data_IF_437558742964
#
_entry.id   IF_437558742964
#
_cell.length_a   1.000
_cell.length_b   1.000
_cell.length_c   1.000
_cell.angle_alpha   90.00
_cell.angle_beta   90.00
_cell.angle_gamma   90.00
#
_symmetry.space_group_name_H-M   'P 1'
#
loop_
_entity.id
_entity.type
_entity.pdbx_description
1 polymer ?
#
# COMPACT_ATOMS: atom_id res chain seq x y z
N UNK A 1 9.28 -6.66 -5.82
CA UNK A 1 9.89 -7.34 -6.94
C UNK A 1 9.29 -8.91 -6.27
N UNK A 2 7.87 -9.96 -6.53
CA UNK A 2 7.74 -10.97 -6.46
C UNK A 2 8.00 -12.03 -7.59
N UNK A 3 8.45 -13.44 -7.11
CA UNK A 3 9.10 -14.19 -8.18
C UNK A 3 7.52 -14.80 -8.69
N UNK A 4 7.71 -15.05 -9.83
CA UNK A 4 7.17 -15.81 -10.54
C UNK A 4 6.10 -17.06 -9.81
N UNK A 5 6.85 -17.69 -9.39
CA UNK A 5 6.41 -19.14 -8.28
C UNK A 5 5.22 -18.41 -7.16
N UNK A 6 5.88 -17.53 -6.74
CA UNK A 6 5.13 -16.73 -5.57
C UNK A 6 3.62 -16.00 -6.09
N UNK A 7 3.11 -16.40 -7.01
CA UNK A 7 1.34 -15.98 -7.72
C UNK A 7 0.63 -17.20 -7.60
N UNK A 8 -0.47 -16.71 -7.66
CA UNK A 8 -1.29 -17.24 -8.04
C UNK A 8 -2.04 -17.23 -9.69
N UNK A 9 -2.44 -18.34 -10.15
CA UNK A 9 -2.75 -18.14 -11.49
C UNK A 9 -4.23 -18.84 -11.53
N UNK A 10 -4.84 -18.46 -12.18
CA UNK A 10 -6.03 -19.02 -12.99
C UNK A 10 -6.40 -19.15 -14.24
N UNK A 11 -6.81 -20.03 -14.60
CA UNK A 11 -6.82 -20.56 -16.33
C UNK A 11 -5.56 -20.44 -17.06
N UNK A 12 -4.65 -21.26 -16.19
CA UNK A 12 -3.10 -21.63 -16.51
C UNK A 12 -1.93 -20.19 -15.97
N UNK A 13 -1.83 -19.61 -17.09
CA UNK A 13 -0.82 -18.61 -17.50
C UNK A 13 -1.75 -16.96 -17.06
N UNK A 14 -3.29 -16.68 -16.34
CA UNK A 14 -3.35 -15.45 -15.46
C UNK A 14 -2.93 -15.21 -14.37
N UNK A 15 -1.76 -14.54 -14.04
CA UNK A 15 -1.58 -14.20 -13.05
C UNK A 15 -2.97 -13.25 -11.74
N UNK A 16 -2.85 -13.38 -10.70
CA UNK A 16 -4.05 -13.10 -9.76
C UNK A 16 -3.45 -12.34 -8.84
N UNK A 17 -3.70 -11.34 -8.40
CA UNK A 17 -3.80 -10.05 -7.31
C UNK A 17 -5.04 -10.31 -6.51
N UNK A 18 -5.16 -10.06 -5.18
CA UNK A 18 -5.74 -9.32 -4.15
C UNK A 18 -5.79 -8.39 -3.81
N UNK A 19 -6.98 -7.62 -4.30
CA UNK A 19 -6.88 -6.18 -3.77
C UNK A 19 -6.89 -5.67 -1.99
N UNK A 20 -6.68 -5.27 -1.75
CA UNK A 20 -7.00 -4.87 -0.17
C UNK A 20 -7.81 -4.39 0.37
N UNK A 21 -8.73 -4.69 1.41
CA UNK A 21 -10.02 -4.09 1.38
C UNK A 21 -10.22 -2.52 1.89
N UNK A 22 -9.14 -1.93 2.22
CA UNK A 22 -9.17 -0.80 2.91
C UNK A 22 -7.84 0.32 2.29
N UNK A 23 -7.20 -0.81 1.62
CA UNK A 23 -6.13 0.69 0.89
C UNK A 23 -5.86 0.54 -0.72
N UNK A 24 -4.92 1.01 -1.30
CA UNK A 24 -4.52 0.64 -2.81
C UNK A 24 -3.61 0.25 -3.49
N UNK A 25 -3.46 -1.01 -1.96
CA UNK A 25 -2.35 -2.21 -2.14
C UNK A 25 -3.00 -3.59 -2.89
N UNK A 26 -2.07 -4.16 -3.31
CA UNK A 26 -2.52 -5.29 -3.83
C UNK A 26 -1.73 -6.52 -3.43
N UNK A 27 -2.44 -7.72 -3.04
CA UNK A 27 -1.38 -8.97 -2.57
C UNK A 27 -1.33 -10.14 -3.30
N UNK A 28 -0.30 -11.02 -3.27
CA UNK A 28 -0.17 -11.95 -4.46
C UNK A 28 -1.56 -12.98 -3.89
N UNK A 29 -1.48 -13.56 -2.30
CA UNK A 29 -2.59 -14.22 -1.77
C UNK A 29 -3.26 -13.71 -0.98
N UNK A 30 -4.85 -14.50 -0.77
CA UNK A 30 -5.69 -14.04 0.18
C UNK A 30 -4.89 -14.26 1.33
N UNK A 31 -5.40 -13.58 2.58
CA UNK A 31 -4.85 -13.19 3.94
C UNK A 31 -4.87 -11.72 4.68
N UNK A 32 -4.58 -11.58 5.37
CA UNK A 32 -4.23 -10.51 6.42
C UNK A 32 -2.73 -10.03 6.73
N UNK A 33 -2.65 -8.92 5.59
CA UNK A 33 -1.35 -8.66 5.98
C UNK A 33 -0.97 -7.15 6.69
N UNK A 34 -0.11 -7.36 7.52
CA UNK A 34 0.07 -5.80 8.37
C UNK A 34 1.48 -5.14 7.98
N UNK A 35 0.74 -3.85 7.66
CA UNK A 35 2.29 -2.89 7.03
C UNK A 35 2.44 -1.91 8.32
N UNK A 36 3.66 -2.44 8.62
CA UNK A 36 3.66 -1.86 9.64
C UNK A 36 5.51 -2.34 10.18
N UNK A 37 5.52 -1.97 11.68
CA UNK A 37 6.15 -2.63 12.07
C UNK A 37 6.34 -3.54 12.23
N UNK A 38 6.87 -4.71 12.24
CA UNK A 38 7.07 -6.47 12.59
C UNK A 38 7.60 -6.37 13.77
N UNK A 39 8.25 -6.38 14.39
CA UNK A 39 8.80 -5.98 15.84
C UNK A 39 7.48 -5.40 16.72
N UNK A 40 6.98 -4.98 16.57
CA UNK A 40 6.22 -4.31 17.56
C UNK A 40 4.91 -4.92 17.81
N UNK A 41 4.84 -5.37 16.51
CA UNK A 41 3.54 -6.21 15.72
C UNK A 41 2.16 -5.09 15.38
N UNK A 42 2.85 -3.94 15.08
CA UNK A 42 1.86 -2.35 14.91
C UNK A 42 2.31 -1.84 13.29
N UNK A 43 0.93 -1.98 13.14
CA UNK A 43 0.50 -1.73 11.55
C UNK A 43 -0.61 -1.43 11.16
N UNK A 44 -0.64 -1.08 9.81
CA UNK A 44 -1.90 -0.91 8.97
C UNK A 44 -2.71 -2.57 8.47
N UNK A 45 -3.79 -2.97 8.99
CA UNK A 45 -4.07 -4.02 8.79
C UNK A 45 -4.97 -3.72 7.42
N UNK A 46 -4.33 -5.02 6.47
CA UNK A 46 -4.89 -5.15 5.32
C UNK A 46 -5.47 -6.53 4.91
N UNK A 47 -6.68 -6.46 5.24
CA UNK A 47 -7.44 -8.28 4.67
C UNK A 47 -7.55 -7.92 3.27
N UNK A 48 -7.35 -9.12 2.60
CA UNK A 48 -7.53 -9.59 0.92
C UNK A 48 -8.31 -10.75 0.53
N UNK A 49 -9.35 -11.20 0.39
CA UNK A 49 -9.88 -12.57 0.23
C UNK A 49 -10.29 -12.45 -1.05
N UNK A 50 -10.57 -13.67 -1.85
CA UNK A 50 -11.68 -13.62 -3.07
C UNK A 50 -12.53 -13.25 -2.98
N UNK A 51 -13.03 -12.36 -3.45
CA UNK A 51 -14.70 -11.66 -3.69
C UNK A 51 -15.29 -12.29 -4.76
N UNK A 52 -16.26 -11.85 -5.08
CA UNK A 52 -17.05 -12.18 -6.42
C UNK A 52 -16.98 -10.89 -7.34
N UNK A 53 -16.38 -9.81 -6.81
CA UNK A 53 -15.96 -8.74 -7.71
C UNK A 53 -14.69 -8.81 -8.54
N UNK A 54 -14.27 -8.97 -9.40
CA UNK A 54 -13.38 -9.44 -10.33
C UNK A 54 -13.00 -8.39 -11.60
N UNK A 55 -11.81 -7.81 -11.58
CA UNK A 55 -11.30 -7.16 -12.68
C UNK A 55 -10.70 -7.89 -13.46
N UNK A 56 -11.13 -8.72 -14.44
CA UNK A 56 -10.22 -9.04 -16.12
C UNK A 56 -9.10 -7.71 -16.34
N UNK A 57 -7.99 -8.10 -16.29
CA UNK A 57 -6.95 -6.77 -16.74
C UNK A 57 -6.44 -7.88 -17.78
N UNK A 58 -6.87 -9.06 -18.46
CA UNK A 58 -6.17 -9.79 -19.36
C UNK A 58 -6.58 -9.40 -20.66
N UNK A 59 -7.63 -8.94 -20.58
CA UNK A 59 -8.01 -7.95 -22.34
C UNK A 59 -7.12 -6.80 -23.34
N UNK A 60 -7.26 -5.82 -22.08
CA UNK A 60 -7.08 -4.96 -22.46
C UNK A 60 -5.49 -4.14 -21.28
N UNK A 61 -4.94 -4.95 -22.05
CA UNK A 61 -3.47 -4.06 -21.21
C UNK A 61 -2.45 -3.11 -22.70
N UNK A 62 -1.43 -2.70 -21.70
CA UNK A 62 -0.56 -1.89 -22.95
C UNK A 62 0.83 -2.17 -22.19
N UNK A 63 1.60 -3.11 -22.70
CA UNK A 63 3.25 -3.54 -22.30
C UNK A 63 3.99 -2.12 -22.30
N UNK A 64 4.29 -1.80 -20.89
CA UNK A 64 5.64 -0.27 -21.13
C UNK A 64 6.76 -0.70 -20.69
N UNK A 65 7.25 -1.55 -20.43
CA UNK A 65 8.84 -1.69 -21.02
C UNK A 65 9.34 -3.47 -21.26
N UNK A 66 10.17 -3.34 -21.75
CA UNK A 66 10.43 -5.03 -21.94
C UNK A 66 11.97 -4.89 -22.52
N UNK A 67 13.19 -4.82 -21.47
CA UNK A 67 14.56 -4.13 -21.86
C UNK A 67 14.76 -5.32 -22.50
N UNK A 68 14.94 -6.54 -22.44
CA UNK A 68 15.26 -7.27 -23.30
C UNK A 68 15.10 -7.60 -24.60
N UNK A 69 14.37 -6.81 -25.22
CA UNK A 69 13.63 -6.66 -26.69
C UNK A 69 14.99 -5.25 -27.28
N UNK A 70 15.52 -4.77 -26.49
CA UNK A 70 16.31 -3.85 -27.24
C UNK A 70 15.69 -2.26 -26.65
N UNK A 71 16.44 -1.26 -27.77
CA UNK A 71 15.80 0.46 -27.09
C UNK A 71 14.45 0.58 -28.28
N UNK A 72 14.14 0.15 -29.07
CA UNK A 72 13.34 0.20 -29.86
C UNK A 72 11.87 -0.95 -29.68
N UNK A 73 12.16 -1.88 -28.50
CA UNK A 73 11.31 -2.85 -28.80
C UNK A 73 10.04 -2.84 -28.18
N UNK A 74 9.83 -1.47 -26.72
CA UNK A 74 8.52 -1.08 -26.57
C UNK A 74 8.40 0.30 -26.46
N UNK A 75 7.56 1.04 -26.82
CA UNK A 75 6.96 2.31 -27.28
C UNK A 75 6.02 2.85 -25.83
N UNK A 76 7.15 3.03 -24.91
CA UNK A 76 7.01 3.62 -23.79
C UNK A 76 5.75 4.85 -23.16
N UNK A 77 4.51 4.75 -22.73
CA UNK A 77 3.37 5.81 -22.52
C UNK A 77 4.45 7.09 -21.97
N UNK A 78 3.85 8.13 -22.84
CA UNK A 78 3.90 9.21 -22.02
C UNK A 78 3.83 10.17 -20.90
N UNK A 79 2.73 9.15 -20.14
CA UNK A 79 2.24 9.29 -18.84
C UNK A 79 3.33 8.73 -17.50
N UNK A 80 3.95 7.66 -18.19
CA UNK A 80 5.17 7.31 -17.15
C UNK A 80 6.26 8.50 -17.02
N UNK A 81 6.65 9.21 -18.01
CA UNK A 81 7.35 10.34 -17.56
C UNK A 81 6.61 11.13 -16.52
N UNK A 82 5.69 11.58 -16.22
CA UNK A 82 5.10 12.12 -15.21
C UNK A 82 5.29 12.46 -13.80
N UNK A 83 6.34 12.70 -13.41
CA UNK A 83 7.22 12.23 -11.88
C UNK A 83 6.49 13.41 -10.81
N UNK A 84 5.03 13.94 -11.31
CA UNK A 84 4.58 14.22 -10.35
C UNK A 84 3.60 13.74 -9.36
N UNK A 85 3.20 14.03 -7.98
CA UNK A 85 2.31 14.09 -7.24
C UNK A 85 0.81 13.51 -8.11
N UNK A 86 0.40 12.21 -8.27
CA UNK A 86 -1.11 11.90 -8.60
C UNK A 86 -2.00 12.48 -7.62
N UNK A 87 -3.10 13.09 -8.08
CA UNK A 87 -4.19 13.50 -7.10
C UNK A 87 -3.85 14.49 -6.28
N UNK A 88 -4.76 15.14 -5.55
CA UNK A 88 -5.04 15.91 -4.42
C UNK A 88 -4.56 15.40 -3.08
N UNK A 89 -3.14 15.72 -2.31
CA UNK A 89 -2.51 15.58 -1.57
C UNK A 89 -3.27 16.19 -0.39
N UNK A 90 -4.14 15.55 0.12
CA UNK A 90 -5.18 16.33 1.68
C UNK A 90 -4.23 15.95 2.93
N UNK A 91 -2.87 16.37 3.27
CA UNK A 91 -2.20 16.85 4.70
C UNK A 91 -3.04 17.24 5.79
N UNK A 92 -3.26 15.62 6.94
CA UNK A 92 -4.25 16.12 7.71
C UNK A 92 -2.91 15.95 9.08
N UNK A 93 -3.17 17.03 9.45
CA UNK A 93 -1.85 17.35 10.49
C UNK A 93 -2.41 16.85 11.78
N UNK A 94 -2.37 15.27 12.01
CA UNK A 94 -2.98 14.40 12.82
C UNK A 94 -2.44 14.42 14.01
N UNK A 95 -0.63 15.40 13.87
CA UNK A 95 -0.01 15.42 15.16
C UNK A 95 -0.44 16.62 15.83
N UNK A 96 -0.63 17.57 15.07
CA UNK A 96 -1.47 18.77 16.09
C UNK A 96 -2.63 17.86 16.73
N UNK A 97 -3.49 17.41 16.10
CA UNK A 97 -4.56 16.49 17.09
C UNK A 97 -3.99 15.84 18.32
N UNK A 98 -3.26 14.65 17.91
CA UNK A 98 -2.43 14.19 19.15
C UNK A 98 -1.98 14.81 20.12
N UNK A 99 -1.71 16.03 19.93
CA UNK A 99 -0.89 16.80 20.77
C UNK A 99 -1.64 17.52 21.65
N UNK A 100 -2.60 18.03 21.13
CA UNK A 100 -4.13 18.34 22.05
C UNK A 100 -4.07 17.51 23.08
N UNK A 101 -4.75 16.19 22.31
CA UNK A 101 -5.29 14.91 23.13
C UNK A 101 -4.23 15.03 24.64
N UNK A 102 -2.49 14.91 24.54
CA UNK A 102 -1.55 14.71 25.42
C UNK A 102 -1.88 15.83 26.36
N UNK A 103 -1.91 16.88 26.23
CA UNK A 103 -2.07 18.23 26.73
C UNK A 103 -3.16 17.77 27.46
N UNK A 104 -4.22 17.11 27.44
CA UNK A 104 -5.34 16.94 27.95
C UNK A 104 -5.18 15.98 29.42
N UNK A 105 -4.42 15.50 29.07
CA UNK A 105 -3.83 13.83 29.97
C UNK A 105 -3.59 14.51 31.35
N UNK A 106 -3.35 13.76 32.35
CA UNK A 106 -2.83 13.39 33.67
C UNK A 106 -1.62 13.76 33.08
N UNK A 107 -0.57 14.46 34.22
CA UNK A 107 1.02 14.49 33.39
C UNK A 107 1.82 13.42 33.64
N UNK A 108 1.39 12.91 34.50
CA UNK A 108 1.94 11.35 34.82
C UNK A 108 1.55 10.14 33.64
N UNK A 109 0.34 10.42 33.13
CA UNK A 109 0.14 9.49 31.65
C UNK A 109 0.70 10.29 30.20
N UNK A 110 1.51 11.34 30.76
CA UNK A 110 2.07 12.27 29.15
C UNK A 110 3.25 11.41 28.39
N UNK A 111 3.74 11.49 28.98
CA UNK A 111 5.30 10.34 28.21
C UNK A 111 4.78 9.68 28.03
N UNK A 112 3.96 8.73 29.00
CA UNK A 112 3.65 6.99 28.37
C UNK A 112 3.04 7.14 26.76
N UNK A 113 1.98 8.05 27.08
CA UNK A 113 1.19 8.29 25.94
C UNK A 113 1.76 8.42 24.76
N UNK A 114 2.74 9.97 25.14
CA UNK A 114 3.91 10.39 23.89
C UNK A 114 4.57 9.48 22.99
N UNK A 115 5.65 8.05 24.25
CA UNK A 115 5.61 7.60 24.08
C UNK A 115 5.28 6.46 23.24
N UNK A 116 4.13 6.30 23.54
CA UNK A 116 3.32 5.22 22.46
C UNK A 116 2.87 5.70 20.96
N UNK A 117 2.78 6.94 20.92
CA UNK A 117 2.41 7.91 19.66
C UNK A 117 3.68 7.56 19.24
N UNK A 118 4.97 7.85 19.16
CA UNK A 118 6.00 7.45 18.52
C UNK A 118 6.41 6.06 17.60
N UNK A 119 5.84 5.66 18.33
CA UNK A 119 5.55 3.88 18.15
C UNK A 119 4.95 3.78 16.69
N UNK A 120 3.78 4.41 16.30
CA UNK A 120 3.01 4.02 15.69
C UNK A 120 3.70 4.67 13.95
N UNK A 121 3.19 4.01 13.16
CA UNK A 121 3.72 4.49 11.71
C UNK A 121 3.54 6.07 11.72
N UNK A 122 4.36 6.48 10.48
CA UNK A 122 4.53 7.96 10.13
C UNK A 122 3.20 8.75 9.17
N UNK A 123 2.67 7.44 8.48
CA UNK A 123 1.53 7.58 7.55
C UNK A 123 0.27 7.57 8.69
N UNK A 124 0.14 7.44 9.74
CA UNK A 124 -0.59 8.08 10.31
C UNK A 124 -0.91 9.57 11.15
N UNK A 125 0.17 10.02 10.50
CA UNK A 125 0.57 11.52 11.38
C UNK A 125 0.15 12.75 10.21
N UNK A 126 0.03 12.14 8.53
CA UNK A 126 0.20 12.84 7.50
C UNK A 126 1.42 12.93 7.08
#
# INVERSE_FOLDING_TARGET
WIRPWDLEFIEGNRAVVYSSRSSHVCFPHPGTYLHGSSMLSLGVRNDCARSSFILDCSTHYKIVAAEYLGENGVDEPSWLQFMGGWGRKVIYDSRAEFDKIIARLPYLVQFSFAALLSKFPAGLFG
#
